data_IF_046112592273
#
_entry.id   IF_046112592273
#
_cell.length_a   1.000
_cell.length_b   1.000
_cell.length_c   1.000
_cell.angle_alpha   90.00
_cell.angle_beta   90.00
_cell.angle_gamma   90.00
#
_symmetry.space_group_name_H-M   'P 1'
#
loop_
_entity.id
_entity.type
_entity.pdbx_description
1 polymer ?
#
# COMPACT_ATOMS: atom_id res chain seq x y z
N UNK A 1 13.52 -2.55 9.90
CA UNK A 1 13.06 -1.54 9.83
C UNK A 1 14.67 -0.46 9.71
N UNK A 2 15.36 -0.70 10.77
CA UNK A 2 16.79 -0.13 11.05
C UNK A 2 17.45 0.42 10.25
N UNK A 3 17.44 -0.03 8.99
CA UNK A 3 18.23 0.33 7.56
C UNK A 3 17.77 1.21 6.83
N UNK A 4 16.33 1.29 6.71
CA UNK A 4 15.86 2.21 6.55
C UNK A 4 15.84 3.41 6.90
N UNK A 5 15.42 3.13 8.02
CA UNK A 5 15.12 4.92 9.04
C UNK A 5 16.07 5.00 9.41
N UNK A 6 17.14 5.93 8.91
CA UNK A 6 18.71 5.77 9.44
C UNK A 6 19.41 6.89 8.94
N UNK A 7 20.47 7.14 9.59
CA UNK A 7 20.76 8.24 8.80
C UNK A 7 20.69 10.09 9.08
N UNK A 8 21.43 11.16 8.87
CA UNK A 8 20.64 12.37 9.41
C UNK A 8 19.53 12.68 8.71
N UNK A 9 18.47 11.99 8.31
CA UNK A 9 17.04 12.89 8.24
C UNK A 9 16.55 13.72 9.43
N UNK A 10 16.31 14.66 8.75
CA UNK A 10 15.89 16.14 9.23
C UNK A 10 14.18 15.81 9.68
N UNK A 11 13.25 14.72 8.33
CA UNK A 11 11.81 15.17 8.88
C UNK A 11 11.41 13.88 8.59
N UNK A 12 10.27 13.43 8.76
CA UNK A 12 9.80 12.08 8.66
C UNK A 12 8.22 12.20 8.61
N UNK A 13 7.78 11.46 7.14
CA UNK A 13 6.37 11.39 7.14
C UNK A 13 6.16 9.97 7.53
N UNK A 14 5.05 9.45 7.95
CA UNK A 14 5.32 7.88 8.21
C UNK A 14 3.42 7.60 8.23
N UNK A 15 3.07 6.87 7.42
CA UNK A 15 1.95 6.52 7.40
C UNK A 15 1.78 4.99 7.83
N UNK A 16 0.84 4.46 8.46
CA UNK A 16 0.68 3.60 9.05
C UNK A 16 -0.81 3.16 9.37
N UNK A 17 -1.27 1.61 9.37
CA UNK A 17 -2.78 1.16 9.90
C UNK A 17 -2.28 1.47 11.54
N UNK A 18 -1.03 0.99 12.01
CA UNK A 18 -0.96 -0.11 13.06
C UNK A 18 0.26 0.47 13.84
N UNK A 19 0.92 1.18 14.38
CA UNK A 19 1.80 1.20 15.38
C UNK A 19 1.90 0.84 16.65
N UNK A 20 3.16 0.26 16.67
CA UNK A 20 3.81 0.44 18.08
C UNK A 20 5.09 1.22 18.38
N UNK A 21 5.01 2.67 18.54
CA UNK A 21 5.62 3.86 18.56
C UNK A 21 7.37 3.70 19.86
N UNK A 22 6.35 3.03 21.07
CA UNK A 22 7.69 2.30 21.62
C UNK A 22 8.86 1.83 21.60
N UNK A 23 8.72 0.62 20.14
CA UNK A 23 9.09 -0.14 20.21
C UNK A 23 9.90 0.42 18.69
N UNK A 24 9.20 0.86 17.78
CA UNK A 24 9.72 1.83 16.56
C UNK A 24 10.75 2.40 16.94
N UNK A 25 11.06 4.02 18.22
CA UNK A 25 11.57 4.37 18.59
C UNK A 25 13.02 3.54 18.94
N UNK A 26 12.52 2.74 19.68
CA UNK A 26 14.17 1.94 20.08
C UNK A 26 14.25 1.12 19.44
N UNK A 27 13.89 0.96 17.88
CA UNK A 27 14.59 0.43 16.91
C UNK A 27 15.79 1.35 16.14
N UNK A 28 14.93 2.51 16.16
CA UNK A 28 15.43 3.62 15.34
C UNK A 28 15.34 4.58 15.89
N UNK A 29 16.41 5.27 16.84
CA UNK A 29 16.95 5.88 17.58
C UNK A 29 16.98 6.94 17.19
N UNK A 30 17.22 7.04 15.84
CA UNK A 30 17.49 8.63 14.71
C UNK A 30 16.26 9.18 14.82
N UNK A 31 14.81 8.61 14.66
CA UNK A 31 13.92 9.66 14.55
C UNK A 31 13.29 10.94 16.16
N UNK A 32 14.92 10.34 17.02
CA UNK A 32 14.63 11.34 18.56
C UNK A 32 15.30 12.60 18.13
N UNK A 33 16.31 12.79 16.85
CA UNK A 33 16.94 13.63 16.02
C UNK A 33 16.41 14.42 15.08
N UNK A 34 15.38 14.08 14.88
CA UNK A 34 14.54 14.77 13.54
C UNK A 34 13.90 15.93 14.66
N UNK A 35 13.78 17.05 13.40
CA UNK A 35 13.10 18.01 13.87
C UNK A 35 11.41 18.37 13.61
N UNK A 36 10.83 17.31 12.47
CA UNK A 36 10.03 17.56 12.10
C UNK A 36 9.10 15.84 11.98
N UNK A 37 8.25 15.48 12.49
CA UNK A 37 7.49 14.36 12.56
C UNK A 37 5.78 14.23 12.20
N UNK A 38 5.75 13.63 11.28
CA UNK A 38 4.27 13.83 10.42
C UNK A 38 3.60 12.18 10.71
N UNK A 39 2.88 11.35 11.60
CA UNK A 39 2.42 10.13 11.42
C UNK A 39 1.15 10.26 11.38
N UNK A 40 1.02 9.64 10.42
CA UNK A 40 -0.71 9.33 9.37
C UNK A 40 -1.21 8.15 10.35
N UNK A 41 -2.74 7.65 10.66
CA UNK A 41 -3.07 6.74 10.74
C UNK A 41 -4.37 6.65 10.07
N UNK A 42 -4.89 5.35 10.62
CA UNK A 42 -6.50 5.04 10.48
C UNK A 42 -7.28 4.83 11.11
N UNK A 43 -6.42 4.95 12.55
CA UNK A 43 -7.58 5.08 13.61
C UNK A 43 -8.48 6.17 13.82
N UNK A 44 -9.57 5.87 13.41
CA UNK A 44 -10.62 6.89 13.56
C UNK A 44 -11.31 7.00 14.86
N UNK A 45 -12.12 8.76 15.10
CA UNK A 45 -12.87 8.37 16.35
C UNK A 45 -14.13 8.08 16.89
N UNK A 46 -14.31 6.90 15.92
CA UNK A 46 -15.67 6.16 15.89
C UNK A 46 -16.11 5.58 16.60
N UNK A 47 -14.83 4.46 17.28
CA UNK A 47 -14.67 2.81 17.36
C UNK A 47 -14.03 3.54 19.15
N UNK A 48 -14.34 3.26 20.02
CA UNK A 48 -13.90 3.38 21.13
C UNK A 48 -12.11 2.66 21.14
N UNK A 49 -12.34 1.41 20.82
CA UNK A 49 -11.08 0.90 20.83
C UNK A 49 -9.59 1.61 19.84
N UNK A 50 -10.89 2.51 18.58
CA UNK A 50 -9.70 3.01 17.63
C UNK A 50 -9.57 4.41 18.11
N UNK A 51 -10.07 5.10 18.93
CA UNK A 51 -9.78 6.41 19.90
C UNK A 51 -8.49 6.04 20.71
N UNK A 52 -8.92 5.60 21.70
CA UNK A 52 -7.99 4.53 22.66
C UNK A 52 -6.49 4.14 22.34
N UNK A 53 -6.55 3.30 20.96
CA UNK A 53 -5.02 3.43 20.07
C UNK A 53 -4.63 4.67 19.47
N UNK A 54 -5.45 6.01 19.19
CA UNK A 54 -5.16 7.16 18.75
C UNK A 54 -4.50 7.71 19.78
N UNK A 55 -4.91 7.85 20.57
CA UNK A 55 -4.85 8.11 22.31
C UNK A 55 -3.51 8.21 22.64
N UNK A 56 -3.36 6.58 22.59
CA UNK A 56 -2.15 6.08 23.10
C UNK A 56 -0.91 6.52 22.33
N UNK A 57 -1.19 6.61 20.72
CA UNK A 57 -0.24 6.91 20.01
C UNK A 57 0.31 8.61 20.06
N UNK A 58 -1.45 9.33 20.05
CA UNK A 58 -0.66 11.00 20.37
C UNK A 58 0.69 10.61 22.06
N UNK A 59 0.14 10.15 23.11
CA UNK A 59 0.61 10.16 24.28
C UNK A 59 2.34 9.73 24.07
N UNK A 60 2.53 8.53 23.06
CA UNK A 60 3.70 7.96 22.41
C UNK A 60 4.80 8.78 21.93
N UNK A 61 4.18 9.65 21.17
CA UNK A 61 4.93 10.89 20.38
C UNK A 61 5.30 11.98 21.14
N UNK A 62 4.12 12.47 21.89
CA UNK A 62 4.61 13.62 23.00
C UNK A 62 6.24 13.01 23.85
N UNK A 63 5.73 11.49 24.68
CA UNK A 63 6.67 11.35 25.44
C UNK A 63 7.97 11.18 25.15
N UNK A 64 8.17 10.60 23.46
CA UNK A 64 9.60 10.05 23.02
C UNK A 64 10.10 10.66 21.90
N UNK A 65 9.25 11.65 21.12
CA UNK A 65 9.55 12.50 19.80
C UNK A 65 9.48 14.05 20.27
N UNK A 66 8.38 14.50 20.70
CA UNK A 66 8.17 16.01 20.94
C UNK A 66 9.14 16.20 22.31
N UNK A 67 9.20 15.39 23.20
CA UNK A 67 9.95 15.58 24.48
C UNK A 67 11.88 15.86 24.11
N UNK A 68 12.22 15.17 22.83
CA UNK A 68 13.41 15.19 22.66
C UNK A 68 14.04 16.47 21.33
N UNK A 69 12.35 17.38 21.66
CA UNK A 69 12.80 18.67 20.91
C UNK A 69 11.93 18.68 19.27
N UNK A 70 11.26 17.41 18.53
CA UNK A 70 10.72 17.57 17.71
C UNK A 70 9.23 18.60 17.56
N UNK A 71 8.89 18.67 16.51
CA UNK A 71 7.62 19.03 16.48
C UNK A 71 6.96 17.71 15.73
N UNK A 72 5.66 17.07 16.62
CA UNK A 72 5.21 16.22 16.29
C UNK A 72 3.43 16.58 16.07
N UNK A 73 3.43 15.98 14.54
CA UNK A 73 1.81 15.56 14.35
C UNK A 73 1.09 14.64 14.16
N UNK A 74 0.26 14.17 14.91
CA UNK A 74 -0.45 12.92 14.88
C UNK A 74 -1.94 12.56 14.41
N UNK A 75 -1.97 12.71 13.35
CA UNK A 75 -3.28 12.35 12.60
C UNK A 75 -4.06 11.39 12.04
N UNK A 76 -5.40 11.28 12.30
CA UNK A 76 -6.19 10.70 11.64
C UNK A 76 -6.55 10.67 10.25
N UNK A 77 -6.60 9.74 9.40
CA UNK A 77 -7.00 10.40 8.15
C UNK A 77 -8.43 10.50 8.05
N UNK A 78 -9.05 11.19 7.27
CA UNK A 78 -10.65 10.62 7.39
C UNK A 78 -11.03 9.61 6.42
N UNK A 79 -11.35 8.79 6.66
CA UNK A 79 -12.30 7.77 5.99
C UNK A 79 -13.76 7.91 6.03
N UNK A 80 -14.61 7.78 4.38
CA UNK A 80 -16.00 7.62 4.25
C UNK A 80 -16.59 7.10 5.11
N UNK A 81 -17.45 7.75 6.27
CA UNK A 81 -18.53 7.42 7.07
C UNK A 81 -19.54 6.72 6.81
N UNK A 82 -20.06 5.25 7.17
CA UNK A 82 -21.08 4.03 6.53
C UNK A 82 -20.03 3.37 5.72
N UNK A 83 -19.02 3.22 5.82
CA UNK A 83 -18.37 2.11 4.59
C UNK A 83 -17.34 1.41 5.39
N UNK A 84 -16.74 0.22 4.84
CA UNK A 84 -16.06 -0.70 5.72
C UNK A 84 -14.21 -0.05 5.46
N UNK A 85 -14.46 1.33 4.72
CA UNK A 85 -12.85 1.77 4.24
C UNK A 85 -12.39 1.61 5.42
N UNK A 86 -10.85 1.40 5.10
CA UNK A 86 -9.29 1.31 5.94
C UNK A 86 -8.33 2.07 5.31
N UNK A 87 -7.62 2.74 6.34
CA UNK A 87 -6.63 3.80 6.36
C UNK A 87 -5.32 2.55 5.52
N UNK A 88 -5.15 1.35 5.01
CA UNK A 88 -4.26 0.31 4.84
C UNK A 88 -2.56 0.84 4.47
N UNK A 89 -2.12 1.93 3.65
CA UNK A 89 -0.48 2.04 3.47
C UNK A 89 -0.11 2.55 4.57
N UNK A 90 1.76 1.66 4.01
CA UNK A 90 2.59 2.01 4.90
C UNK A 90 3.58 2.50 3.80
N UNK A 91 3.71 3.61 4.79
CA UNK A 91 4.68 4.49 3.77
C UNK A 91 6.04 5.37 4.52
N UNK A 92 7.13 5.26 4.54
CA UNK A 92 7.57 6.63 5.12
C UNK A 92 8.59 7.49 4.03
N UNK A 93 8.84 8.58 4.24
CA UNK A 93 9.30 9.62 3.59
C UNK A 93 10.19 9.87 5.01
N UNK A 94 11.64 10.20 3.95
CA UNK A 94 12.57 10.81 5.33
C UNK A 94 13.02 11.79 4.18
N UNK A 95 13.11 13.12 4.49
CA UNK A 95 13.90 14.01 4.09
C UNK A 95 15.16 14.06 4.85
N UNK A 96 15.95 14.32 3.73
CA UNK A 96 17.49 14.53 4.74
C UNK A 96 17.85 15.97 4.07
N UNK A 97 19.03 16.39 3.88
CA UNK A 97 19.76 17.86 3.39
C UNK A 97 19.77 17.88 2.06
N UNK A 98 19.91 16.60 1.35
CA UNK A 98 20.19 16.10 0.06
C UNK A 98 19.63 15.48 -0.62
N UNK A 99 18.64 14.63 -0.05
CA UNK A 99 17.84 13.70 -0.71
C UNK A 99 16.15 13.56 0.01
N UNK A 100 15.10 12.70 -0.54
CA UNK A 100 14.18 12.29 0.00
C UNK A 100 14.21 11.06 -0.58
N UNK A 101 14.31 9.76 0.78
CA UNK A 101 14.06 8.55 0.64
C UNK A 101 12.34 8.25 0.95
N UNK A 102 12.03 7.60 -0.29
CA UNK A 102 10.36 6.23 -0.52
C UNK A 102 11.07 5.30 -0.09
N UNK A 103 10.15 5.02 1.32
CA UNK A 103 10.20 3.09 1.53
C UNK A 103 8.89 3.15 1.48
N UNK A 104 8.16 2.61 0.61
CA UNK A 104 7.11 1.42 0.36
C UNK A 104 7.15 -0.10 1.01
N UNK A 105 6.15 -0.26 2.81
CA UNK A 105 6.23 -1.87 2.66
C UNK A 105 4.72 -2.14 2.80
N UNK A 106 5.09 -3.66 3.04
CA UNK A 106 3.71 -4.43 3.74
C UNK A 106 3.65 -4.57 5.20
N UNK A 107 4.26 -4.22 6.30
CA UNK A 107 4.60 -4.77 7.22
C UNK A 107 4.09 -3.27 8.17
N UNK A 108 3.31 -3.44 8.99
CA UNK A 108 2.83 -2.60 10.00
C UNK A 108 3.76 -2.28 10.91
N UNK A 109 3.68 -1.46 11.57
CA UNK A 109 5.17 -0.69 12.73
C UNK A 109 4.96 -1.45 14.03
N UNK A 110 5.14 -2.85 13.43
CA UNK A 110 4.83 -3.78 15.16
C UNK A 110 6.08 -4.58 14.78
N UNK A 111 6.40 -4.99 16.56
CA UNK A 111 7.63 -5.93 16.66
C UNK A 111 7.58 -7.65 15.79
N UNK A 112 6.60 -8.01 15.73
CA UNK A 112 5.93 -9.06 15.05
C UNK A 112 6.22 -9.19 13.80
N UNK A 113 5.65 -8.24 13.27
CA UNK A 113 5.38 -7.76 11.43
C UNK A 113 6.82 -7.78 10.71
N UNK A 114 7.65 -7.46 11.46
CA UNK A 114 9.23 -6.85 11.15
C UNK A 114 9.86 -8.40 11.48
N UNK A 115 9.62 -9.48 12.36
CA UNK A 115 10.45 -10.63 12.71
C UNK A 115 10.17 -11.79 12.10
N UNK A 116 9.22 -12.04 11.84
CA UNK A 116 9.53 -13.85 11.74
C UNK A 116 8.07 -13.53 10.45
N UNK A 117 7.93 -12.70 9.56
CA UNK A 117 6.81 -12.55 8.74
C UNK A 117 7.75 -12.41 7.18
N UNK A 118 7.21 -12.93 6.60
CA UNK A 118 7.18 -12.31 4.82
C UNK A 118 6.96 -11.47 4.43
N UNK A 119 7.90 -10.30 4.43
CA UNK A 119 7.18 -8.63 4.25
C UNK A 119 8.19 -8.42 3.04
N UNK A 120 7.39 -7.09 2.46
CA UNK A 120 8.38 -7.01 1.20
C UNK A 120 8.53 -5.18 1.61
N UNK A 121 9.45 -4.49 0.88
CA UNK A 121 10.06 -3.29 1.01
C UNK A 121 10.53 -2.93 -0.16
N UNK A 122 10.23 -1.88 -0.76
CA UNK A 122 10.92 -1.24 -1.50
C UNK A 122 11.34 0.12 -0.93
N UNK A 123 12.67 0.60 -1.10
CA UNK A 123 13.25 1.74 -1.24
C UNK A 123 14.27 2.46 -1.99
N UNK A 124 14.18 3.73 -2.00
CA UNK A 124 14.68 4.69 -3.54
C UNK A 124 15.13 5.74 -2.81
N UNK A 125 16.26 6.70 -2.95
CA UNK A 125 16.66 7.63 -2.74
C UNK A 125 16.84 8.48 -3.53
N UNK A 126 16.26 9.84 -3.76
CA UNK A 126 16.06 11.06 -4.67
C UNK A 126 16.62 11.73 -4.55
N UNK A 127 17.50 12.45 -5.02
CA UNK A 127 18.17 13.72 -4.96
C UNK A 127 17.60 15.22 -4.53
N UNK A 128 18.20 16.09 -4.60
CA UNK A 128 17.14 17.16 -4.74
C UNK A 128 17.54 17.75 -5.57
N UNK A 129 16.40 18.48 -6.36
CA UNK A 129 16.62 19.27 -7.39
C UNK A 129 17.44 20.56 -7.08
N UNK A 130 18.32 20.60 -8.45
CA UNK A 130 19.45 21.02 -8.74
C UNK A 130 18.81 22.89 -9.31
N UNK A 131 19.31 24.06 -8.78
CA UNK A 131 18.47 25.02 -8.99
C UNK A 131 18.97 25.32 -10.38
N UNK A 132 20.08 25.54 -10.98
CA UNK A 132 20.56 25.94 -12.35
C UNK A 132 20.51 24.77 -13.74
N UNK A 133 20.46 23.01 -13.02
CA UNK A 133 20.17 22.15 -14.05
C UNK A 133 18.77 22.03 -15.02
N UNK A 134 18.97 21.33 -15.91
CA UNK A 134 18.01 21.09 -16.65
C UNK A 134 17.77 19.83 -16.21
N UNK A 135 16.51 19.81 -15.85
CA UNK A 135 15.78 18.70 -15.04
C UNK A 135 15.55 17.40 -15.71
N UNK A 136 16.51 16.54 -15.31
CA UNK A 136 15.85 14.97 -15.66
C UNK A 136 14.97 14.88 -16.04
N UNK A 137 14.09 15.06 -16.52
CA UNK A 137 12.81 15.07 -16.87
C UNK A 137 12.84 13.11 -17.44
N UNK A 138 12.47 12.46 -16.36
CA UNK A 138 11.80 10.93 -17.29
C UNK A 138 10.24 10.15 -16.67
N UNK A 139 9.85 10.42 -17.36
CA UNK A 139 8.24 10.30 -17.59
C UNK A 139 7.87 9.35 -16.74
N UNK A 140 8.82 8.35 -16.15
CA UNK A 140 8.42 7.49 -14.99
C UNK A 140 8.93 8.41 -13.76
N UNK A 141 10.41 9.53 -13.32
CA UNK A 141 9.93 10.13 -12.13
C UNK A 141 8.96 11.40 -12.06
N UNK A 142 8.58 11.82 -13.51
CA UNK A 142 7.66 12.65 -13.46
C UNK A 142 5.98 11.83 -12.90
N UNK A 143 5.39 10.78 -12.97
CA UNK A 143 4.39 9.63 -12.64
C UNK A 143 4.72 9.54 -11.02
N UNK A 144 6.10 8.89 -10.84
CA UNK A 144 6.23 8.71 -9.50
C UNK A 144 5.85 10.45 -8.50
N UNK A 145 6.71 11.33 -9.06
CA UNK A 145 6.46 12.55 -8.19
C UNK A 145 4.74 13.08 -8.27
N UNK A 146 4.28 12.89 -8.97
CA UNK A 146 2.65 12.91 -9.33
C UNK A 146 2.06 12.44 -8.33
N UNK A 147 2.24 10.88 -8.54
CA UNK A 147 1.42 9.93 -7.89
C UNK A 147 1.64 9.75 -6.33
N UNK A 148 2.65 10.30 -5.60
CA UNK A 148 3.28 10.57 -4.50
C UNK A 148 2.46 11.29 -3.62
N UNK A 149 2.88 12.77 -4.46
CA UNK A 149 1.98 14.19 -4.38
C UNK A 149 0.55 14.13 -4.57
N UNK A 150 0.04 13.28 -5.32
CA UNK A 150 -1.89 13.57 -5.01
C UNK A 150 -1.96 12.23 -3.98
N UNK A 151 -1.67 11.41 -3.80
CA UNK A 151 -1.67 9.92 -2.28
C UNK A 151 -1.90 10.92 -1.37
N UNK A 152 -0.34 11.59 -1.18
CA UNK A 152 -0.66 12.72 0.00
C UNK A 152 -1.63 13.62 0.26
N UNK A 153 -1.64 14.27 -0.72
CA UNK A 153 -2.76 15.37 -0.75
C UNK A 153 -4.12 14.62 -0.77
N UNK A 154 -4.60 13.14 -0.64
CA UNK A 154 -5.74 12.71 -0.55
C UNK A 154 -5.98 12.09 0.83
N UNK A 155 -4.93 12.37 1.94
CA UNK A 155 -4.93 11.84 3.05
C UNK A 155 -5.39 12.76 3.98
N UNK A 156 -4.93 13.85 3.87
CA UNK A 156 -4.80 14.96 4.82
C UNK A 156 -4.66 16.26 4.32
N UNK A 157 -4.72 17.15 5.06
CA UNK A 157 -4.32 18.46 4.73
C UNK A 157 -2.89 18.37 5.18
N UNK A 158 -1.85 17.29 4.44
CA UNK A 158 -0.89 16.73 5.25
C UNK A 158 0.16 17.96 4.47
N UNK A 159 0.28 19.04 5.22
CA UNK A 159 1.15 20.34 4.87
C UNK A 159 1.76 20.67 4.27
N UNK A 160 3.16 21.05 4.33
CA UNK A 160 4.03 21.18 3.56
C UNK A 160 4.65 20.20 2.50
N UNK A 161 4.33 18.70 2.85
CA UNK A 161 4.84 17.52 2.72
C UNK A 161 4.70 17.50 0.68
N UNK A 162 3.34 17.58 0.41
CA UNK A 162 3.39 17.79 -0.88
C UNK A 162 4.59 18.87 -1.81
N UNK A 163 4.83 20.17 -1.46
CA UNK A 163 6.03 20.98 -1.84
C UNK A 163 7.17 20.41 -1.75
N UNK A 164 7.33 19.57 -0.12
CA UNK A 164 9.07 18.93 0.09
C UNK A 164 9.04 17.70 -0.95
N UNK A 165 7.74 16.74 -0.97
CA UNK A 165 7.73 16.07 -2.67
C UNK A 165 8.95 16.71 -3.74
N UNK A 166 7.93 17.62 -4.09
CA UNK A 166 8.20 18.46 -5.38
C UNK A 166 9.56 19.37 -5.32
N UNK A 167 10.57 19.18 -4.60
CA UNK A 167 11.54 19.53 -4.60
C UNK A 167 12.85 18.35 -4.68
N UNK A 168 12.31 17.16 -4.72
CA UNK A 168 13.03 16.35 -4.72
C UNK A 168 13.09 15.82 -6.69
N UNK A 169 14.21 15.08 -7.28
CA UNK A 169 14.54 15.04 -8.25
C UNK A 169 14.25 13.34 -8.48
N UNK A 170 12.95 13.00 -8.85
CA UNK A 170 12.47 11.48 -9.46
C UNK A 170 13.33 11.04 -11.08
N UNK A 171 13.91 11.51 -10.97
CA UNK A 171 14.23 11.08 -12.58
C UNK A 171 14.90 9.35 -12.66
N UNK A 172 15.31 8.98 -11.11
CA UNK A 172 16.32 7.65 -10.88
C UNK A 172 15.19 7.09 -10.78
N UNK A 173 13.90 6.82 -10.90
CA UNK A 173 12.96 6.09 -10.19
C UNK A 173 12.93 4.78 -11.42
N UNK A 174 12.61 3.60 -10.20
CA UNK A 174 12.62 2.04 -11.14
C UNK A 174 11.14 1.84 -11.50
N UNK A 175 9.94 2.76 -10.34
CA UNK A 175 8.72 1.77 -10.51
C UNK A 175 7.73 2.79 -10.52
N UNK A 176 6.26 2.74 -10.82
CA UNK A 176 5.12 2.94 -10.58
C UNK A 176 4.10 3.40 -9.35
N UNK A 177 3.90 3.85 -9.24
CA UNK A 177 2.97 3.50 -7.69
C UNK A 177 1.37 3.54 -8.19
N UNK A 178 1.47 2.47 -7.94
CA UNK A 178 -0.20 2.40 -7.87
C UNK A 178 -0.83 2.46 -6.40
N UNK A 179 -1.86 3.49 -6.10
CA UNK A 179 -2.22 3.64 -4.75
C UNK A 179 -4.22 3.53 -5.02
N UNK A 180 -4.57 3.73 -3.63
CA UNK A 180 -6.15 3.08 -3.78
C UNK A 180 -6.38 4.40 -3.06
N UNK A 181 -7.28 5.29 -3.38
CA UNK A 181 -7.53 6.56 -2.35
C UNK A 181 -9.31 6.25 -2.49
N UNK A 182 -9.70 6.05 -1.63
CA UNK A 182 -11.40 6.10 -1.72
C UNK A 182 -12.08 7.07 -2.43
N UNK A 183 -12.90 7.01 -3.17
CA UNK A 183 -13.97 7.86 -3.99
C UNK A 183 -14.67 9.10 -2.59
N UNK A 184 -14.09 10.46 -1.82
CA UNK A 184 -14.69 10.55 -1.20
C UNK A 184 -15.70 11.93 -1.61
N UNK A 185 -16.92 11.79 -1.43
CA UNK A 185 -17.94 13.12 -1.64
C UNK A 185 -17.60 13.95 -1.11
N UNK A 186 -17.14 14.87 -1.94
CA UNK A 186 -16.25 16.44 -1.33
C UNK A 186 -15.32 16.66 -3.04
N UNK A 187 -15.63 17.20 -3.39
CA UNK A 187 -15.03 17.79 -4.53
C UNK A 187 -14.85 17.07 -6.05
N UNK A 188 -15.34 15.58 -6.20
CA UNK A 188 -15.34 15.11 -7.21
C UNK A 188 -16.65 13.81 -6.68
N UNK A 189 -17.38 14.44 -7.76
CA UNK A 189 -18.88 14.29 -8.14
C UNK A 189 -18.80 12.29 -8.65
N UNK A 190 -18.98 11.58 -7.87
CA UNK A 190 -19.20 10.46 -8.56
C UNK A 190 -19.90 9.46 -7.20
N UNK A 191 -21.52 10.16 -7.50
CA UNK A 191 -22.42 9.42 -7.17
C UNK A 191 -22.95 8.31 -8.13
N UNK A 192 -22.85 7.22 -7.06
CA UNK A 192 -23.63 6.51 -8.11
C UNK A 192 -23.67 5.79 -9.49
N UNK A 193 -23.10 6.47 -9.92
CA UNK A 193 -22.77 6.09 -11.49
C UNK A 193 -20.96 5.92 -11.55
N UNK A 194 -20.57 5.13 -12.41
CA UNK A 194 -19.28 5.44 -13.04
C UNK A 194 -18.58 6.37 -13.15
N UNK A 195 -16.93 6.11 -12.27
CA UNK A 195 -16.17 7.13 -12.56
C UNK A 195 -16.25 7.58 -14.01
N UNK A 196 -16.44 7.83 -14.96
CA UNK A 196 -16.61 8.61 -15.97
C UNK A 196 -15.08 9.39 -16.19
N UNK A 197 -14.01 9.11 -16.69
CA UNK A 197 -13.53 10.27 -17.52
C UNK A 197 -11.63 10.15 -16.77
N UNK A 198 -10.42 11.05 -17.13
CA UNK A 198 -9.04 10.30 -17.03
C UNK A 198 -9.31 10.13 -15.21
N UNK A 199 -10.05 10.54 -14.50
CA UNK A 199 -9.88 10.45 -13.16
C UNK A 199 -10.23 8.98 -13.05
N UNK A 200 -10.35 7.55 -13.54
CA UNK A 200 -10.90 6.49 -12.89
C UNK A 200 -9.75 5.85 -13.12
N UNK A 201 -8.66 6.60 -14.03
CA UNK A 201 -6.95 5.95 -14.33
C UNK A 201 -6.09 6.38 -13.18
N UNK A 202 -6.55 7.21 -12.14
CA UNK A 202 -5.95 7.71 -11.13
C UNK A 202 -5.63 6.54 -9.75
N UNK A 203 -6.43 6.07 -10.23
CA UNK A 203 -6.41 4.92 -8.69
C UNK A 203 -6.79 3.35 -8.54
N UNK A 204 -6.10 2.60 -7.79
CA UNK A 204 -6.78 1.09 -7.76
C UNK A 204 -6.45 0.41 -8.90
N UNK A 205 -7.12 -0.86 -9.23
CA UNK A 205 -6.70 -1.50 -10.69
C UNK A 205 -6.83 -0.99 -11.75
N UNK A 206 -7.59 0.11 -11.94
CA UNK A 206 -7.86 1.24 -13.10
C UNK A 206 -6.74 1.71 -13.34
N UNK A 207 -5.51 2.41 -12.63
CA UNK A 207 -4.68 3.03 -12.60
C UNK A 207 -3.43 1.73 -12.59
N UNK A 208 -3.39 0.81 -12.60
CA UNK A 208 -2.66 -0.52 -12.44
C UNK A 208 -3.36 -1.21 -14.21
N UNK A 209 -4.51 -1.24 -14.98
CA UNK A 209 -4.77 -1.21 -16.07
C UNK A 209 -3.78 -0.19 -17.03
N UNK A 210 -4.18 0.95 -16.81
CA UNK A 210 -3.68 1.90 -17.91
C UNK A 210 -2.20 2.12 -17.66
N UNK A 211 -1.24 1.44 -16.53
CA UNK A 211 -0.24 1.68 -16.96
C UNK A 211 0.33 0.47 -17.62
N UNK A 212 -0.53 -0.80 -17.45
CA UNK A 212 0.16 -1.67 -17.86
C UNK A 212 -0.36 -2.09 -19.79
N UNK A 213 -1.22 -0.89 -20.22
CA UNK A 213 -1.30 -0.45 -21.61
C UNK A 213 -0.20 0.23 -22.46
N UNK A 214 0.40 0.80 -21.32
CA UNK A 214 2.12 1.32 -21.96
C UNK A 214 3.34 0.60 -21.80
N UNK A 215 2.22 -0.75 -21.57
CA UNK A 215 4.21 -1.17 -21.38
C UNK A 215 4.21 -2.52 -22.95
N UNK A 216 5.43 -2.43 -23.24
CA UNK A 216 5.53 -3.77 -24.01
C UNK A 216 4.81 -4.97 -23.80
N UNK A 217 3.79 -5.39 -25.01
CA UNK A 217 3.36 -6.37 -24.87
C UNK A 217 3.94 -7.64 -24.81
N UNK A 218 3.99 -8.58 -23.85
CA UNK A 218 4.67 -10.04 -23.11
C UNK A 218 4.56 -10.64 -24.23
N UNK A 219 5.17 -11.31 -25.40
CA UNK A 219 5.35 -12.31 -26.34
C UNK A 219 4.65 -13.83 -25.72
N UNK A 220 3.82 -14.21 -26.18
CA UNK A 220 2.58 -15.74 -25.82
C UNK A 220 1.96 -14.88 -24.70
N UNK A 221 1.07 -14.00 -24.41
CA UNK A 221 0.51 -13.71 -23.03
C UNK A 221 -0.69 -14.21 -22.78
N UNK A 222 -1.33 -15.48 -23.96
CA UNK A 222 -2.00 -16.38 -23.70
C UNK A 222 -1.62 -17.85 -22.48
N UNK A 223 -0.04 -17.96 -22.47
CA UNK A 223 0.60 -18.87 -21.49
C UNK A 223 0.57 -18.30 -19.76
N UNK A 224 0.73 -17.08 -19.67
CA UNK A 224 0.96 -16.54 -18.57
C UNK A 224 -0.83 -16.79 -17.86
N UNK A 225 -0.30 -16.99 -16.63
CA UNK A 225 -1.31 -16.41 -15.05
C UNK A 225 -1.52 -15.35 -14.35
N UNK A 226 -2.66 -15.23 -13.97
CA UNK A 226 -2.65 -14.20 -12.92
C UNK A 226 -2.52 -14.79 -11.88
N UNK A 227 -1.40 -14.22 -10.79
CA UNK A 227 -0.97 -14.66 -9.72
C UNK A 227 -1.15 -13.56 -8.45
N UNK A 228 -2.62 -13.60 -7.70
CA UNK A 228 -2.88 -13.34 -6.45
C UNK A 228 -2.21 -13.75 -5.42
N UNK A 229 -1.28 -13.07 -4.71
CA UNK A 229 -0.82 -13.32 -3.49
C UNK A 229 -1.36 -12.27 -2.27
N UNK A 230 -1.89 -13.09 -1.26
CA UNK A 230 -2.32 -11.86 -0.54
C UNK A 230 -2.86 -12.54 1.39
N UNK A 231 -2.68 -11.77 1.78
CA UNK A 231 -3.00 -11.95 3.20
C UNK A 231 -4.52 -12.04 3.89
N UNK A 232 -5.08 -11.21 3.02
CA UNK A 232 -6.72 -11.05 3.42
C UNK A 232 -7.67 -10.50 2.07
N UNK A 233 -8.92 -11.68 2.42
CA UNK A 233 -9.55 -11.27 1.41
C UNK A 233 -11.24 -11.27 1.86
N UNK A 234 -11.62 -10.31 0.69
CA UNK A 234 -13.57 -9.82 1.28
C UNK A 234 -14.29 -10.93 0.63
N UNK A 235 -15.31 -9.84 0.11
CA UNK A 235 -16.17 -10.91 -0.34
C UNK A 235 -16.12 -10.79 -1.95
N UNK A 236 -15.80 -12.06 -2.57
CA UNK A 236 -15.68 -11.72 -3.68
C UNK A 236 -16.88 -12.17 -4.90
N UNK A 237 -17.42 -11.41 -6.02
CA UNK A 237 -18.35 -11.55 -6.83
C UNK A 237 -17.84 -11.70 -8.25
N UNK A 238 -18.83 -12.84 -9.04
CA UNK A 238 -18.39 -12.92 -10.40
C UNK A 238 -17.83 -12.06 -11.57
N UNK A 239 -19.05 -10.76 -11.00
CA UNK A 239 -18.65 -9.36 -12.02
C UNK A 239 -16.94 -8.83 -11.82
N UNK A 240 -16.74 -8.56 -10.61
CA UNK A 240 -15.78 -7.94 -9.99
C UNK A 240 -14.45 -8.62 -10.48
N UNK A 241 -14.49 -9.86 -9.64
CA UNK A 241 -13.50 -10.87 -10.75
C UNK A 241 -12.90 -10.34 -11.59
N UNK A 242 -13.78 -10.58 -12.82
CA UNK A 242 -13.79 -10.64 -14.36
C UNK A 242 -13.25 -8.73 -14.48
N UNK A 243 -13.61 -7.88 -13.91
CA UNK A 243 -13.57 -5.77 -14.02
C UNK A 243 -12.04 -6.56 -13.66
N UNK A 244 -11.90 -7.03 -12.31
CA UNK A 244 -10.45 -7.10 -11.72
C UNK A 244 -9.38 -7.71 -12.88
N UNK A 245 -9.60 -9.26 -12.72
CA UNK A 245 -8.58 -9.94 -13.86
C UNK A 245 -8.36 -9.02 -15.73
N UNK A 246 -9.53 -8.80 -16.07
CA UNK A 246 -9.63 -7.66 -17.26
C UNK A 246 -8.19 -6.34 -17.08
N UNK A 247 -8.56 -6.03 -15.83
CA UNK A 247 -7.19 -4.72 -15.37
C UNK A 247 -6.11 -5.36 -15.19
N UNK A 248 -5.69 -6.67 -14.75
CA UNK A 248 -4.91 -7.22 -14.76
C UNK A 248 -4.06 -8.13 -16.21
N UNK A 249 -5.09 -7.93 -16.81
CA UNK A 249 -4.40 -9.02 -18.51
C UNK A 249 -4.79 -7.45 -19.57
N UNK A 250 -4.06 -6.28 -19.11
CA UNK A 250 -4.57 -5.42 -20.40
C UNK A 250 -3.49 -5.08 -20.87
N UNK A 251 -2.68 -5.14 -22.10
CA UNK A 251 -1.72 -4.83 -22.73
C UNK A 251 -2.02 -3.58 -23.96
N UNK A 252 -1.27 -2.37 -24.84
CA UNK A 252 -1.50 -1.66 -25.53
C UNK A 252 -1.57 -2.58 -26.53
N UNK A 253 -1.57 -4.03 -27.04
CA UNK A 253 -2.18 -4.07 -28.14
C UNK A 253 -3.68 -4.93 -27.72
N UNK A 254 -3.81 -5.19 -26.93
CA UNK A 254 -5.15 -5.88 -26.43
C UNK A 254 -5.55 -5.17 -24.78
N UNK A 255 -5.98 -4.33 -25.05
CA UNK A 255 -6.97 -3.16 -24.43
C UNK A 255 -7.98 -4.11 -23.42
N UNK A 256 -8.38 -4.88 -23.64
CA UNK A 256 -9.51 -5.70 -23.61
C UNK A 256 -9.05 -6.98 -23.79
N UNK A 257 -8.52 -7.84 -22.73
CA UNK A 257 -8.38 -9.35 -23.12
C UNK A 257 -9.14 -9.69 -22.22
N UNK A 258 -10.15 -10.85 -22.28
CA UNK A 258 -11.18 -11.36 -21.93
C UNK A 258 -10.34 -12.37 -21.00
N UNK A 259 -11.14 -12.35 -20.00
CA UNK A 259 -10.96 -12.64 -18.54
C UNK A 259 -10.59 -14.35 -18.80
N UNK A 260 -10.81 -14.97 -19.54
CA UNK A 260 -10.02 -16.33 -19.45
C UNK A 260 -8.87 -17.04 -19.46
N UNK A 261 -8.04 -15.70 -18.72
CA UNK A 261 -6.82 -15.87 -18.33
C UNK A 261 -7.16 -16.74 -17.19
N UNK A 262 -5.75 -18.17 -16.81
CA UNK A 262 -6.23 -18.83 -15.32
C UNK A 262 -5.53 -17.15 -14.14
N UNK A 263 -6.25 -17.88 -12.93
CA UNK A 263 -5.90 -17.32 -12.03
C UNK A 263 -5.42 -17.94 -11.09
N UNK A 264 -4.98 -17.59 -10.16
CA UNK A 264 -4.17 -18.29 -8.95
C UNK A 264 -4.31 -17.41 -7.65
N UNK A 265 -4.84 -17.99 -6.38
CA UNK A 265 -5.17 -17.17 -5.50
C UNK A 265 -3.76 -17.93 -4.42
N UNK A 266 -2.81 -17.20 -3.93
CA UNK A 266 -1.61 -18.12 -2.71
C UNK A 266 -2.21 -17.41 -0.96
N UNK A 267 -2.75 -18.32 -0.98
CA UNK A 267 -2.75 -18.47 0.89
C UNK A 267 -2.51 -19.36 1.42
N UNK A 268 -1.77 -19.14 3.07
CA UNK A 268 -1.00 -19.88 3.48
C UNK A 268 -2.10 -21.32 4.20
N UNK A 269 -2.07 -22.42 4.05
CA UNK A 269 -2.51 -23.60 4.52
C UNK A 269 -2.94 -23.51 6.05
N UNK A 270 -3.90 -23.89 6.94
CA UNK A 270 -3.52 -24.10 7.98
C UNK A 270 -2.26 -25.07 8.77
N UNK A 271 -1.95 -26.35 8.03
CA UNK A 271 -0.98 -26.99 8.09
C UNK A 271 0.43 -25.60 8.37
N UNK A 272 0.32 -25.53 6.93
CA UNK A 272 1.90 -24.20 6.79
C UNK A 272 1.14 -23.14 7.99
N UNK A 273 0.47 -22.13 8.86
CA UNK A 273 0.23 -21.58 9.71
C UNK A 273 0.73 -22.13 11.24
N UNK A 274 0.48 -23.57 11.12
CA UNK A 274 0.85 -24.44 12.53
C UNK A 274 1.97 -24.60 11.93
N UNK A 275 3.03 -24.68 11.29
CA UNK A 275 4.11 -25.25 11.18
C UNK A 275 5.13 -24.14 10.70
N UNK A 276 4.57 -22.60 10.96
CA UNK A 276 5.22 -22.14 11.01
C UNK A 276 6.20 -21.47 12.06
N UNK A 277 7.15 -20.31 11.95
CA UNK A 277 8.18 -20.03 12.84
C UNK A 277 7.35 -19.15 14.23
N UNK A 278 5.79 -19.06 13.32
CA UNK A 278 5.21 -18.20 14.71
C UNK A 278 4.17 -19.42 15.22
N UNK A 279 3.53 -20.38 14.42
CA UNK A 279 2.88 -20.99 14.79
C UNK A 279 1.08 -20.47 14.96
N UNK A 280 0.40 -21.08 15.09
CA UNK A 280 -1.13 -20.53 15.70
C UNK A 280 -1.07 -18.60 15.36
N UNK A 281 -0.68 -18.09 16.57
CA UNK A 281 -0.52 -16.89 16.71
C UNK A 281 0.01 -16.29 15.43
N UNK A 282 0.99 -16.84 14.22
CA UNK A 282 1.15 -16.09 12.66
C UNK A 282 -0.39 -15.51 11.85
N UNK A 283 -1.58 -17.12 12.29
CA UNK A 283 -3.13 -16.36 11.66
C UNK A 283 -3.27 -15.45 12.13
N UNK A 284 -3.00 -14.91 13.12
CA UNK A 284 -3.67 -13.40 13.27
C UNK A 284 -3.12 -12.30 12.56
N UNK A 285 -2.58 -12.07 12.26
CA UNK A 285 -2.40 -11.30 10.14
C UNK A 285 -3.23 -12.15 9.50
N UNK A 286 -3.75 -13.47 9.40
CA UNK A 286 -4.17 -13.77 7.81
C UNK A 286 -5.69 -13.65 8.07
N UNK A 287 -6.20 -12.56 7.40
CA UNK A 287 -7.67 -12.48 7.49
C UNK A 287 -9.06 -13.08 6.32
N UNK A 288 -8.87 -14.27 6.39
CA UNK A 288 -9.73 -14.65 5.23
C UNK A 288 -10.89 -15.75 5.70
N UNK A 289 -11.87 -15.22 5.84
CA UNK A 289 -12.95 -15.92 6.53
C UNK A 289 -13.48 -17.40 5.08
N UNK A 290 -14.22 -18.34 5.67
CA UNK A 290 -14.74 -19.65 4.50
C UNK A 290 -15.54 -19.07 3.82
N UNK A 291 -16.37 -18.14 4.36
CA UNK A 291 -17.73 -17.38 3.47
C UNK A 291 -16.77 -16.82 2.01
N UNK A 292 -15.61 -15.94 2.64
CA UNK A 292 -14.74 -14.72 1.81
C UNK A 292 -14.15 -15.64 0.58
N UNK A 293 -14.25 -16.74 0.82
CA UNK A 293 -13.49 -18.28 -0.46
C UNK A 293 -14.80 -18.67 -1.25
N UNK A 294 -15.89 -18.31 -1.41
CA UNK A 294 -17.06 -18.38 -2.42
C UNK A 294 -17.06 -16.99 -3.29
N UNK A 295 -17.23 -17.24 -4.44
CA UNK A 295 -17.90 -16.46 -5.27
C UNK A 295 -19.79 -16.38 -5.25
N UNK A 296 -20.17 -15.02 -5.12
CA UNK A 296 -21.35 -14.50 -5.44
C UNK A 296 -21.59 -14.33 -6.90
N UNK A 297 -22.37 -14.96 -7.55
CA UNK A 297 -23.02 -14.49 -8.47
C UNK A 297 -24.50 -13.47 -8.56
N UNK A 298 -24.59 -12.33 -8.46
CA UNK A 298 -25.68 -11.15 -8.39
C UNK A 298 -26.96 -11.64 -9.49
N UNK A 299 -26.37 -12.15 -10.76
CA UNK A 299 -27.57 -12.62 -11.53
C UNK A 299 -28.64 -13.57 -11.53
N UNK A 300 -27.75 -14.97 -10.61
CA UNK A 300 -28.43 -15.75 -10.00
C UNK A 300 -28.74 -15.66 -8.74
N UNK A 301 -27.90 -14.87 -8.13
CA UNK A 301 -28.44 -15.09 -6.76
C UNK A 301 -27.48 -16.23 -5.89
N UNK A 302 -26.68 -16.62 -6.46
CA UNK A 302 -25.84 -17.93 -5.89
C UNK A 302 -24.69 -17.88 -5.44
N UNK A 303 -23.88 -18.79 -4.82
CA UNK A 303 -22.72 -18.75 -4.46
C UNK A 303 -22.04 -20.14 -4.85
N UNK A 304 -21.00 -19.86 -5.46
CA UNK A 304 -19.90 -21.18 -6.12
C UNK A 304 -18.71 -21.05 -5.29
N UNK A 305 -18.15 -22.24 -4.97
CA UNK A 305 -16.97 -22.33 -4.67
C UNK A 305 -15.92 -21.70 -5.29
N UNK A 306 -14.35 -21.25 -5.43
CA UNK A 306 -13.53 -20.85 -6.08
C UNK A 306 -13.55 -21.91 -7.24
N UNK A 307 -13.11 -22.12 -8.35
CA UNK A 307 -12.36 -22.79 -9.46
C UNK A 307 -11.79 -23.82 -8.92
N UNK A 308 -12.18 -24.93 -8.94
CA UNK A 308 -10.83 -26.02 -9.21
C UNK A 308 -9.64 -25.60 -9.30
N UNK A 309 -8.46 -25.57 -8.94
CA UNK A 309 -7.37 -25.62 -8.68
C UNK A 309 -7.13 -23.68 -8.57
N UNK A 310 -7.82 -22.69 -8.24
CA UNK A 310 -7.42 -21.75 -8.14
C UNK A 310 -6.77 -21.16 -6.80
N UNK A 311 -6.93 -22.29 -5.79
CA UNK A 311 -6.09 -21.84 -4.40
C UNK A 311 -4.71 -22.34 -4.66
N UNK A 312 -3.59 -22.13 -4.08
CA UNK A 312 -2.05 -22.80 -4.03
C UNK A 312 -1.54 -21.93 -2.47
N UNK A 313 -1.38 -23.40 -2.32
CA UNK A 313 -0.42 -22.74 -1.24
C UNK A 313 1.01 -22.01 -0.69
N UNK A 314 0.95 -21.17 0.32
CA UNK A 314 2.50 -20.86 0.14
C UNK A 314 4.02 -21.15 0.32
N UNK A 315 4.65 -20.60 -0.80
CA UNK A 315 6.07 -21.37 -0.30
C UNK A 315 6.39 -22.37 -0.64
N UNK A 316 5.90 -22.81 -2.45
CA UNK A 316 5.85 -23.64 -2.74
C UNK A 316 7.28 -23.70 -3.41
N UNK A 317 8.21 -22.91 -3.19
CA UNK A 317 9.61 -22.98 -3.90
C UNK A 317 10.60 -23.00 -3.01
N UNK A 318 11.24 -24.21 -3.31
CA UNK A 318 12.74 -24.55 -2.71
C UNK A 318 13.67 -23.10 -2.88
N UNK A 319 15.04 -22.62 -2.06
CA UNK A 319 15.47 -21.93 -2.38
C UNK A 319 15.98 -21.62 -3.61
N UNK A 320 15.85 -22.21 -4.60
CA UNK A 320 16.79 -22.13 -5.95
C UNK A 320 14.82 -21.98 -7.09
N UNK A 321 13.97 -21.55 -6.27
CA UNK A 321 13.00 -21.61 -7.23
C UNK A 321 11.87 -22.50 -7.55
N UNK A 322 12.07 -23.80 -7.50
CA UNK A 322 11.46 -24.77 -7.85
C UNK A 322 10.27 -25.39 -7.04
N UNK A 323 9.43 -25.93 -7.94
CA UNK A 323 8.02 -26.03 -7.45
C UNK A 323 7.98 -27.58 -6.74
#
# INVERSE_FOLDING_TARGET
IRDVIDGPAEEMLICCMRFDLPWLVSECPVMQTMRHITILTGDTHNMPRRILRLESLRRSADDMLASSGATVAVEAVPLPKGTHSTFHPKLILLAYADRIRVCITSANFLYDEWWKKNQTVYVQDFPRKQEDGAELRSSLGEDMEDQLSAFIGATTKADDWCDKIKAFDYSTAIGQIVASVPSVEGNHVCSNKTVVGPSVNRWGHMRLRHLLRHQADPQNMADFSVVCQVSSIGSLDADWIEEFLSSLCSSGSHPQIKADIPWQLVLPTEHEVRTSLEGWPGGSSIKVARESLQIADKADKSERDLPRGALHRWGTHDVDGRQ
#
